data_IF_695205552612
#
_entry.id   IF_695205552612
#
_cell.length_a   1.000
_cell.length_b   1.000
_cell.length_c   1.000
_cell.angle_alpha   90.00
_cell.angle_beta   90.00
_cell.angle_gamma   90.00
#
_symmetry.space_group_name_H-M   'P 1'
#
loop_
_entity.id
_entity.type
_entity.pdbx_description
1 polymer ?
#
# COMPACT_ATOMS: atom_id res chain seq x y z
N UNK A 1 -5.38 -0.98 41.23
CA UNK A 1 -5.57 -1.47 43.17
C UNK A 1 -6.75 -1.24 44.08
N UNK A 2 -7.40 -1.84 44.27
CA UNK A 2 -8.36 -1.77 45.18
C UNK A 2 -8.17 -1.16 46.74
N UNK A 3 -8.63 -0.55 47.29
CA UNK A 3 -8.19 0.15 48.43
C UNK A 3 -9.24 -1.43 49.75
N UNK A 4 -8.06 -1.97 50.16
CA UNK A 4 -9.23 -2.68 51.15
C UNK A 4 -10.47 -1.57 51.94
N UNK A 5 -11.22 -2.35 52.62
CA UNK A 5 -12.11 -1.78 53.45
C UNK A 5 -11.80 -2.09 54.71
N UNK A 6 -12.02 -0.64 55.68
CA UNK A 6 -11.99 -1.26 57.26
C UNK A 6 -12.50 -2.59 57.50
N UNK A 7 -11.83 -3.17 58.52
CA UNK A 7 -12.46 -4.54 59.40
C UNK A 7 -12.32 -4.11 60.85
N UNK A 8 -13.27 -4.55 61.83
CA UNK A 8 -13.21 -4.23 63.16
C UNK A 8 -12.72 -5.42 63.87
N UNK A 9 -11.94 -5.32 64.65
CA UNK A 9 -11.64 -6.39 65.27
C UNK A 9 -12.18 -7.09 66.62
N UNK A 10 -12.32 -8.07 66.77
CA UNK A 10 -12.78 -8.69 67.83
C UNK A 10 -13.45 -7.88 69.37
N UNK A 11 -12.11 -6.89 69.58
CA UNK A 11 -12.47 -6.04 70.66
C UNK A 11 -13.34 -4.55 69.90
N UNK A 12 -14.14 -4.91 69.35
CA UNK A 12 -14.91 -3.29 68.39
C UNK A 12 -14.04 -2.22 67.64
N UNK A 13 -12.45 -2.73 67.80
CA UNK A 13 -10.96 -1.39 67.26
C UNK A 13 -11.39 -1.55 65.88
N UNK A 14 -11.31 -0.64 65.32
CA UNK A 14 -11.68 0.15 63.60
C UNK A 14 -9.97 -0.74 63.36
N UNK A 15 -9.75 -1.77 62.48
CA UNK A 15 -8.60 -2.19 61.66
C UNK A 15 -8.57 -1.63 59.93
N UNK A 16 -7.29 -0.69 60.25
CA UNK A 16 -6.94 -0.37 58.59
C UNK A 16 -6.60 -0.88 57.82
N UNK A 17 -7.50 -1.32 56.40
CA UNK A 17 -6.62 -1.99 55.45
C UNK A 17 -5.06 -1.28 55.42
N UNK A 18 -4.18 -2.34 54.74
CA UNK A 18 -3.04 -2.51 54.74
C UNK A 18 -3.06 -1.41 53.09
N UNK A 19 -1.39 -0.55 53.43
CA UNK A 19 -1.76 0.26 52.14
C UNK A 19 -1.34 0.24 51.16
N UNK A 20 -2.37 -0.09 50.27
CA UNK A 20 -1.95 -0.94 48.89
C UNK A 20 -0.68 0.18 48.07
N UNK A 21 -0.01 -0.47 47.62
CA UNK A 21 1.21 0.55 46.41
C UNK A 21 0.43 0.15 45.08
N UNK A 22 -0.15 1.15 44.81
CA UNK A 22 -0.02 1.77 43.23
C UNK A 22 1.20 1.29 42.73
N UNK A 23 1.37 0.22 41.35
CA UNK A 23 2.56 0.67 40.95
C UNK A 23 2.23 1.06 39.79
N UNK A 24 2.90 2.13 39.37
CA UNK A 24 3.05 3.19 38.50
C UNK A 24 2.97 2.06 37.09
N UNK A 25 1.89 2.77 35.85
CA UNK A 25 2.47 2.22 34.81
C UNK A 25 3.42 2.87 33.75
N UNK A 26 4.37 2.26 33.54
CA UNK A 26 5.28 2.27 32.74
C UNK A 26 5.36 2.57 31.26
N UNK A 27 5.40 3.30 30.20
CA UNK A 27 5.32 3.67 29.14
C UNK A 27 6.17 3.84 29.16
N UNK A 28 6.55 3.68 27.07
CA UNK A 28 7.95 4.42 26.44
C UNK A 28 6.98 5.49 25.06
N UNK A 29 7.53 4.53 24.02
CA UNK A 29 7.34 5.80 22.80
C UNK A 29 6.16 5.79 22.39
N UNK A 30 5.54 6.24 21.82
CA UNK A 30 3.89 6.34 21.13
C UNK A 30 2.71 6.16 22.09
N UNK A 31 2.76 6.26 23.69
CA UNK A 31 1.52 6.37 24.23
C UNK A 31 1.69 7.92 24.84
N UNK A 32 0.13 7.75 25.08
CA UNK A 32 0.06 9.41 26.38
C UNK A 32 -0.85 8.36 27.72
N UNK A 33 -0.58 9.07 28.22
CA UNK A 33 -1.01 8.06 29.69
C UNK A 33 -2.43 9.37 29.81
N UNK A 34 -3.25 9.12 30.57
CA UNK A 34 -4.64 10.09 31.76
C UNK A 34 -4.03 10.77 31.86
N UNK A 35 -4.70 11.94 32.55
CA UNK A 35 -4.67 12.74 33.75
C UNK A 35 -4.64 11.63 35.20
N UNK A 36 -5.83 10.63 35.26
CA UNK A 36 -5.60 10.19 36.20
C UNK A 36 -4.77 9.41 36.85
N UNK A 37 -3.60 9.03 35.70
CA UNK A 37 -2.69 8.00 35.36
C UNK A 37 -2.99 6.47 35.35
N UNK A 38 -4.11 6.46 35.52
CA UNK A 38 -5.31 4.95 35.48
C UNK A 38 -5.15 4.36 33.97
N UNK A 39 -5.24 5.21 33.06
CA UNK A 39 -4.86 4.54 31.74
C UNK A 39 -4.28 5.44 30.49
N UNK A 40 -3.63 4.62 29.82
CA UNK A 40 -2.80 4.49 28.84
C UNK A 40 -3.43 4.86 26.98
N UNK A 41 -3.06 5.77 26.34
CA UNK A 41 -3.62 5.75 24.85
C UNK A 41 -2.45 5.47 24.42
N UNK A 42 -3.18 5.10 22.99
CA UNK A 42 -1.85 4.83 22.07
C UNK A 42 -2.14 6.55 21.10
N UNK A 43 -1.08 7.15 20.56
CA UNK A 43 -0.64 8.08 19.75
C UNK A 43 -0.90 8.21 18.31
N UNK A 44 -0.64 6.96 17.87
CA UNK A 44 -0.25 6.18 16.53
C UNK A 44 -1.11 4.78 16.54
N UNK A 45 -1.71 4.24 15.33
CA UNK A 45 -1.82 2.85 14.96
C UNK A 45 -0.94 1.94 14.95
N UNK A 46 -0.46 0.84 15.85
CA UNK A 46 0.66 -0.07 15.72
C UNK A 46 0.60 -1.40 16.42
N UNK A 47 1.36 -1.82 16.37
CA UNK A 47 1.70 -3.01 17.24
C UNK A 47 1.72 -3.24 18.75
N UNK A 48 1.17 -3.32 19.69
CA UNK A 48 1.41 -3.33 21.27
C UNK A 48 2.36 -3.84 22.03
N UNK A 49 3.10 -3.89 22.30
CA UNK A 49 4.41 -4.55 22.74
C UNK A 49 4.02 -4.42 24.68
N UNK A 50 4.93 -5.13 25.27
CA UNK A 50 5.10 -5.15 26.79
C UNK A 50 6.36 -5.75 26.97
N UNK A 51 7.40 -4.77 26.91
CA UNK A 51 8.45 -5.15 27.59
C UNK A 51 9.03 -4.35 28.85
N UNK A 52 9.79 -5.34 29.85
CA UNK A 52 10.00 -4.81 30.97
C UNK A 52 9.27 -4.48 31.56
N UNK A 53 7.90 -4.66 31.38
CA UNK A 53 6.56 -3.86 32.40
C UNK A 53 6.42 -2.39 31.30
N UNK A 54 6.84 -2.05 30.80
CA UNK A 54 6.74 -0.69 29.79
C UNK A 54 5.59 -1.34 28.76
N UNK A 55 4.35 -0.40 27.99
CA UNK A 55 4.07 -0.63 27.43
C UNK A 55 4.55 -0.03 25.97
N UNK A 56 4.78 -0.10 25.28
CA UNK A 56 5.11 0.55 23.84
C UNK A 56 3.90 0.34 22.77
N UNK A 57 4.09 1.31 21.60
CA UNK A 57 3.25 1.29 20.63
C UNK A 57 4.44 1.40 19.50
N UNK A 58 4.33 0.59 18.44
CA UNK A 58 5.57 0.82 17.37
C UNK A 58 4.32 0.67 15.91
N UNK A 59 4.47 1.52 15.13
CA UNK A 59 4.11 1.39 13.35
C UNK A 59 4.69 0.45 12.84
N UNK A 60 5.96 -0.45 13.23
CA UNK A 60 6.77 -1.27 12.99
C UNK A 60 6.43 -2.55 13.24
N UNK A 61 5.75 -3.61 12.09
CA UNK A 61 5.34 -5.16 12.44
C UNK A 61 7.01 -6.13 12.34
N UNK A 62 7.18 -6.55 13.52
CA UNK A 62 8.29 -7.28 13.04
C UNK A 62 7.77 -8.54 13.55
N UNK A 63 8.66 -9.39 12.09
CA UNK A 63 8.36 -11.02 12.25
C UNK A 63 9.69 -11.58 12.61
N UNK A 64 10.06 -12.02 13.84
CA UNK A 64 11.18 -12.38 13.89
C UNK A 64 11.92 -13.76 13.27
N UNK A 65 10.58 -14.40 12.75
CA UNK A 65 11.24 -15.48 12.14
C UNK A 65 10.77 -15.58 10.84
N UNK A 66 10.53 -16.66 9.64
CA UNK A 66 10.09 -16.67 8.46
C UNK A 66 8.47 -16.45 8.74
N UNK A 67 7.65 -15.82 7.13
CA UNK A 67 6.39 -16.44 7.01
C UNK A 67 6.29 -17.33 6.46
N UNK A 68 5.90 -18.35 6.86
CA UNK A 68 5.29 -19.70 6.21
C UNK A 68 4.03 -20.45 7.26
N UNK A 69 4.01 -21.27 7.18
CA UNK A 69 2.60 -21.77 7.92
C UNK A 69 2.76 -21.82 9.12
N UNK A 70 3.81 -21.61 10.05
CA UNK A 70 3.47 -20.94 11.09
C UNK A 70 2.72 -19.48 11.44
N UNK A 71 3.11 -18.85 10.79
CA UNK A 71 2.96 -17.39 10.70
C UNK A 71 1.59 -17.02 10.05
N UNK A 72 1.47 -17.65 8.51
CA UNK A 72 0.33 -17.02 7.73
C UNK A 72 0.49 -15.76 7.27
N UNK A 73 -0.78 -15.25 6.49
CA UNK A 73 -0.48 -13.94 5.89
C UNK A 73 -0.23 -13.16 6.91
N UNK A 74 0.42 -12.23 6.41
CA UNK A 74 -0.17 -10.65 7.34
C UNK A 74 -0.51 -9.40 6.24
N UNK A 75 -1.49 -8.97 6.92
CA UNK A 75 -1.97 -7.60 6.40
C UNK A 75 -1.56 -6.57 7.54
N UNK A 76 -0.93 -5.32 7.43
CA UNK A 76 -0.51 -4.40 8.52
C UNK A 76 -0.95 -2.92 8.25
N UNK A 77 -1.20 -2.11 8.82
CA UNK A 77 -1.70 -0.98 8.66
C UNK A 77 -0.28 -0.12 8.66
N UNK A 78 0.72 -0.63 9.10
CA UNK A 78 2.21 0.10 8.93
C UNK A 78 3.33 -0.40 8.46
N UNK A 79 4.34 -0.27 8.92
CA UNK A 79 5.64 -0.91 7.90
C UNK A 79 5.94 -2.23 8.50
N UNK A 80 6.05 -3.45 8.15
CA UNK A 80 6.28 -4.73 8.25
C UNK A 80 7.75 -4.77 7.78
N UNK A 81 8.46 -5.87 9.06
CA UNK A 81 9.56 -6.21 8.87
C UNK A 81 10.04 -7.52 9.25
N UNK A 82 10.02 -8.10 8.12
CA UNK A 82 10.36 -9.77 8.11
C UNK A 82 11.78 -10.07 8.59
N UNK A 83 12.46 -10.51 9.47
CA UNK A 83 13.57 -11.21 9.99
C UNK A 83 14.19 -12.73 8.78
N UNK A 84 13.30 -13.07 8.76
CA UNK A 84 14.03 -14.51 8.31
C UNK A 84 13.05 -14.24 6.78
N UNK A 85 12.60 -15.63 5.68
CA UNK A 85 12.01 -15.92 4.69
C UNK A 85 10.73 -15.31 4.07
N UNK A 86 10.66 -14.93 3.33
CA UNK A 86 9.04 -15.33 3.06
C UNK A 86 8.51 -16.87 1.80
N UNK A 87 8.00 -17.43 2.41
CA UNK A 87 7.91 -18.81 1.98
C UNK A 87 7.31 -18.54 0.80
N UNK A 88 6.90 -19.45 -0.36
CA UNK A 88 6.01 -19.84 -1.29
C UNK A 88 4.38 -19.95 -0.86
N UNK A 89 3.53 -19.02 -1.52
CA UNK A 89 2.09 -19.26 -1.29
C UNK A 89 1.80 -18.24 -0.39
N UNK A 90 2.43 -17.28 0.66
CA UNK A 90 2.15 -16.55 1.47
C UNK A 90 2.16 -14.72 0.95
N UNK A 91 1.16 -14.48 1.38
CA UNK A 91 0.95 -12.71 1.16
C UNK A 91 1.70 -11.85 2.30
N UNK A 92 2.77 -10.70 2.05
CA UNK A 92 2.08 -9.77 2.93
C UNK A 92 2.40 -8.75 2.21
N UNK A 93 1.31 -7.98 3.45
CA UNK A 93 0.38 -6.63 2.83
C UNK A 93 0.74 -5.71 3.98
N UNK A 94 1.32 -4.51 3.56
CA UNK A 94 1.78 -3.30 4.38
C UNK A 94 1.15 -1.69 3.72
N UNK A 95 0.09 -1.30 4.41
CA UNK A 95 0.05 0.30 4.12
C UNK A 95 1.64 0.77 4.38
N UNK A 96 2.76 1.18 4.86
CA UNK A 96 3.85 1.53 5.12
C UNK A 96 4.86 -0.03 3.91
N UNK A 97 6.05 0.36 4.53
CA UNK A 97 7.33 -0.44 3.96
C UNK A 97 6.83 -1.66 4.63
N UNK A 98 7.29 -2.57 3.37
CA UNK A 98 7.69 -4.17 3.42
C UNK A 98 9.40 -4.05 3.51
N UNK A 99 10.10 -4.65 4.65
CA UNK A 99 11.61 -5.03 4.69
C UNK A 99 11.72 -6.60 5.16
N UNK A 100 12.67 -7.36 4.26
CA UNK A 100 12.45 -8.62 4.09
C UNK A 100 14.41 -8.69 4.35
N UNK A 101 14.82 -9.53 5.36
CA UNK A 101 16.13 -9.63 5.65
C UNK A 101 16.78 -10.71 4.83
N UNK A 102 15.28 -12.29 4.95
CA UNK A 102 15.74 -12.84 3.84
C UNK A 102 15.39 -13.35 2.60
N UNK A 103 15.22 -14.43 1.93
CA UNK A 103 14.95 -14.52 0.77
C UNK A 103 12.92 -14.60 0.41
N UNK A 104 12.56 -14.22 -0.23
CA UNK A 104 11.37 -14.57 -0.86
C UNK A 104 11.11 -15.30 -2.05
N UNK A 105 10.37 -16.44 -1.86
CA UNK A 105 9.86 -17.47 -2.52
C UNK A 105 8.53 -17.63 -2.45
N UNK A 106 8.41 -17.44 -4.25
CA UNK A 106 6.85 -17.57 -4.54
C UNK A 106 5.98 -16.98 -3.73
N UNK A 107 6.24 -15.76 -3.28
CA UNK A 107 5.07 -15.35 -2.75
C UNK A 107 4.68 -13.96 -3.48
N UNK A 108 3.79 -12.90 -2.54
CA UNK A 108 3.22 -11.69 -2.87
C UNK A 108 3.34 -10.96 -1.69
N UNK A 109 4.22 -10.02 -2.01
CA UNK A 109 4.34 -8.25 -1.22
C UNK A 109 3.37 -7.39 -1.71
N UNK A 110 2.49 -6.54 -0.71
CA UNK A 110 1.86 -5.35 -1.62
C UNK A 110 2.19 -4.60 -0.52
N UNK A 111 3.01 -3.29 -0.72
CA UNK A 111 3.22 -1.88 -0.05
C UNK A 111 2.87 -1.26 -0.69
N UNK A 112 2.01 -0.26 0.25
CA UNK A 112 1.66 0.92 0.08
C UNK A 112 2.79 2.38 -0.05
N UNK A 113 4.11 1.38 0.68
CA UNK A 113 5.56 2.47 0.48
C UNK A 113 5.97 1.90 -0.33
N UNK A 114 7.93 1.75 -0.07
CA UNK A 114 8.88 0.87 -0.54
C UNK A 114 9.01 -0.50 0.13
N UNK A 115 9.32 -1.08 -1.32
CA UNK A 115 10.14 -2.70 -0.69
C UNK A 115 11.25 -2.82 -0.66
N UNK A 116 11.85 -3.40 0.32
CA UNK A 116 13.54 -3.27 0.60
C UNK A 116 13.48 -5.08 0.94
N UNK A 117 14.42 -5.84 -0.37
CA UNK A 117 14.73 -6.80 0.25
C UNK A 117 16.14 -6.90 -0.04
N UNK A 118 16.74 -7.10 1.10
CA UNK A 118 18.09 -7.43 1.44
C UNK A 118 18.55 -8.52 0.59
N UNK A 119 18.54 -9.47 0.56
CA UNK A 119 18.77 -10.54 -0.41
C UNK A 119 17.86 -10.22 -2.23
N UNK A 120 16.92 -11.28 -2.19
CA UNK A 120 15.80 -10.93 -3.60
C UNK A 120 14.95 -11.76 -3.47
N UNK A 121 14.24 -11.89 -4.31
CA UNK A 121 13.18 -12.82 -4.76
C UNK A 121 13.49 -14.24 -5.46
N UNK A 122 13.05 -15.28 -5.52
CA UNK A 122 12.67 -16.43 -6.51
C UNK A 122 11.29 -16.84 -6.44
N UNK A 123 11.03 -16.02 -7.75
CA UNK A 123 9.57 -15.95 -7.47
C UNK A 123 8.66 -17.44 -8.33
N UNK A 124 9.45 -18.58 -8.51
CA UNK A 124 9.04 -19.80 -9.14
C UNK A 124 7.61 -19.39 -10.31
N UNK A 125 7.60 -18.32 -10.94
CA UNK A 125 6.37 -17.74 -11.72
C UNK A 125 5.41 -17.98 -10.88
N UNK A 126 4.94 -17.58 -9.67
CA UNK A 126 4.25 -17.09 -8.99
C UNK A 126 4.51 -16.11 -8.03
N UNK A 127 5.38 -15.50 -7.73
CA UNK A 127 5.72 -14.26 -7.10
C UNK A 127 5.65 -13.06 -7.70
N UNK A 128 5.08 -11.90 -6.66
CA UNK A 128 4.37 -10.61 -7.32
C UNK A 128 4.90 -10.21 -5.94
N UNK A 129 5.85 -8.70 -6.45
CA UNK A 129 5.98 -7.63 -5.76
C UNK A 129 5.31 -6.55 -6.49
N UNK A 130 4.31 -5.61 -5.61
CA UNK A 130 3.64 -4.04 -5.82
C UNK A 130 4.00 -3.41 -4.86
N UNK A 131 4.76 -2.47 -5.58
CA UNK A 131 5.01 -1.20 -4.76
C UNK A 131 3.80 0.13 -5.02
N UNK A 132 3.45 1.15 -4.20
CA UNK A 132 3.13 2.19 -4.56
C UNK A 132 5.09 3.22 -4.69
N UNK A 133 5.89 3.04 -3.85
CA UNK A 133 7.28 3.60 -4.00
C UNK A 133 7.59 2.90 -4.57
N UNK A 134 9.34 3.14 -4.10
CA UNK A 134 10.27 2.35 -4.63
C UNK A 134 10.35 0.45 -4.33
N UNK A 135 11.53 0.16 -5.01
CA UNK A 135 11.55 -1.48 -4.98
C UNK A 135 13.30 -1.30 -5.39
N UNK A 136 13.77 -1.83 -4.07
CA UNK A 136 15.16 -2.22 -3.81
C UNK A 136 15.30 -3.86 -3.24
N UNK A 137 16.32 -4.45 -4.01
CA UNK A 137 16.84 -5.92 -4.19
C UNK A 137 17.74 -6.21 -4.38
N UNK A 138 18.73 -7.15 -4.68
CA UNK A 138 19.97 -8.26 -5.11
C UNK A 138 19.00 -8.91 -6.06
N UNK A 139 18.40 -9.42 -6.14
CA UNK A 139 18.19 -10.17 -7.74
C UNK A 139 17.05 -10.44 -7.66
N UNK A 140 16.08 -10.49 -8.55
CA UNK A 140 14.88 -11.12 -8.85
C UNK A 140 14.85 -11.84 -9.90
N UNK A 141 13.82 -12.73 -9.72
CA UNK A 141 14.07 -13.82 -10.50
C UNK A 141 12.70 -15.01 -10.49
N UNK A 142 12.18 -15.00 -12.04
CA UNK A 142 11.28 -15.67 -12.53
C UNK A 142 9.61 -15.05 -11.98
N UNK A 143 9.45 -13.53 -11.82
CA UNK A 143 8.76 -12.81 -10.73
C UNK A 143 8.07 -12.06 -11.90
N UNK A 144 7.05 -11.08 -11.26
CA UNK A 144 6.35 -10.12 -11.56
C UNK A 144 6.64 -8.90 -10.86
N UNK A 145 6.55 -7.71 -11.01
CA UNK A 145 7.53 -6.83 -10.16
C UNK A 145 6.60 -5.68 -10.84
N UNK A 146 5.39 -5.04 -9.91
CA UNK A 146 5.06 -3.53 -10.49
C UNK A 146 5.44 -2.67 -9.36
N UNK A 147 6.40 -1.35 -9.78
CA UNK A 147 6.55 -0.52 -9.25
C UNK A 147 6.31 1.03 -9.38
N UNK A 148 6.07 1.58 -8.79
CA UNK A 148 5.69 2.80 -9.25
C UNK A 148 6.25 3.97 -8.54
N UNK A 149 7.34 3.90 -7.87
CA UNK A 149 8.55 4.77 -8.08
C UNK A 149 10.22 3.53 -8.75
N UNK A 150 11.21 4.39 -8.35
CA UNK A 150 12.24 3.76 -9.13
C UNK A 150 12.34 1.77 -8.34
N UNK A 151 12.86 1.53 -9.29
CA UNK A 151 13.50 0.00 -9.24
C UNK A 151 15.13 0.04 -9.27
N UNK A 152 15.91 -0.81 -8.09
CA UNK A 152 17.26 -1.20 -7.86
C UNK A 152 17.19 -2.27 -7.38
N UNK A 153 18.30 -2.96 -8.54
CA UNK A 153 18.47 -4.60 -8.18
C UNK A 153 20.39 -4.55 -8.82
N UNK A 154 20.45 -5.80 -8.47
CA UNK A 154 21.82 -6.56 -9.21
C UNK A 154 21.66 -6.92 -10.21
N UNK A 155 20.17 -7.87 -10.43
CA UNK A 155 20.40 -8.32 -11.72
C UNK A 155 18.49 -8.97 -11.52
N UNK A 156 18.15 -8.72 -12.70
CA UNK A 156 16.61 -9.18 -13.26
C UNK A 156 17.04 -10.69 -14.03
N UNK A 157 16.16 -11.71 -13.56
CA UNK A 157 16.11 -13.32 -14.52
C UNK A 157 14.57 -13.40 -14.58
N UNK A 158 14.76 -13.91 -16.05
CA UNK A 158 13.11 -13.98 -16.61
C UNK A 158 12.09 -13.50 -15.55
N UNK A 159 11.79 -12.05 -15.60
CA UNK A 159 10.80 -11.39 -14.99
C UNK A 159 10.26 -10.07 -15.21
N UNK A 160 8.74 -10.05 -15.21
CA UNK A 160 8.06 -9.53 -16.03
C UNK A 160 8.14 -8.45 -15.33
N UNK A 161 8.53 -6.95 -15.30
CA UNK A 161 8.87 -5.30 -14.52
C UNK A 161 7.78 -4.73 -15.15
N UNK A 162 7.22 -4.17 -14.68
CA UNK A 162 6.66 -3.20 -14.77
C UNK A 162 6.70 -1.94 -13.80
N UNK A 163 7.89 -0.78 -14.27
CA UNK A 163 8.32 0.19 -13.45
C UNK A 163 7.91 2.16 -13.94
N UNK A 164 7.17 2.73 -13.39
CA UNK A 164 6.90 3.80 -13.74
C UNK A 164 8.21 5.12 -13.51
N UNK A 165 9.34 4.59 -12.71
CA UNK A 165 10.28 5.77 -13.35
C UNK A 165 11.45 4.83 -13.02
N UNK A 166 13.19 5.64 -13.23
CA UNK A 166 14.37 4.43 -13.26
C UNK A 166 14.54 3.27 -12.76
N UNK A 167 14.84 2.69 -13.96
CA UNK A 167 15.36 1.10 -13.82
C UNK A 167 16.88 0.98 -13.60
N UNK A 168 17.56 1.04 -12.24
CA UNK A 168 18.89 0.92 -12.35
C UNK A 168 19.44 -0.44 -11.10
N UNK A 169 19.89 -1.34 -12.52
CA UNK A 169 20.67 -2.44 -12.47
C UNK A 169 22.09 -2.01 -12.60
N UNK A 170 22.65 -2.02 -11.02
CA UNK A 170 23.97 -1.37 -11.43
C UNK A 170 24.76 -2.45 -9.93
N UNK A 171 25.07 -3.21 -10.10
CA UNK A 171 25.32 -4.14 -9.01
C UNK A 171 26.72 -5.09 -9.54
N UNK A 172 26.81 -6.25 -9.05
CA UNK A 172 27.99 -7.13 -9.50
C UNK A 172 28.24 -7.14 -10.86
N UNK A 173 26.73 -7.56 -11.32
CA UNK A 173 26.23 -8.30 -12.01
C UNK A 173 25.54 -7.55 -13.15
N UNK A 174 25.12 -6.54 -12.99
CA UNK A 174 24.42 -5.08 -13.50
C UNK A 174 23.50 -6.25 -14.85
N UNK A 175 23.03 -7.02 -14.26
CA UNK A 175 22.34 -8.15 -15.76
C UNK A 175 21.14 -7.96 -15.92
N UNK A 176 20.79 -7.73 -16.91
CA UNK A 176 18.77 -8.34 -17.43
C UNK A 176 18.90 -9.09 -17.96
N UNK A 177 18.13 -10.33 -18.22
CA UNK A 177 18.58 -11.60 -18.95
C UNK A 177 16.95 -12.52 -19.03
N UNK A 178 16.66 -12.32 -20.32
CA UNK A 178 14.92 -13.09 -20.33
C UNK A 178 13.87 -12.08 -19.87
N UNK A 179 12.84 -12.34 -20.23
CA UNK A 179 11.67 -11.90 -19.55
C UNK A 179 11.49 -10.24 -20.28
N UNK A 180 10.22 -9.63 -19.85
CA UNK A 180 9.87 -8.45 -20.29
C UNK A 180 9.90 -6.88 -19.02
N UNK A 181 10.37 -5.88 -19.34
CA UNK A 181 10.97 -4.64 -18.48
C UNK A 181 9.99 -3.76 -19.29
N UNK A 182 9.31 -2.65 -18.82
CA UNK A 182 8.49 -1.78 -18.85
C UNK A 182 8.65 -0.59 -17.96
N UNK A 183 9.13 0.56 -18.46
CA UNK A 183 9.51 1.77 -17.61
C UNK A 183 9.38 3.16 -18.56
N UNK A 184 9.00 4.34 -17.62
CA UNK A 184 8.47 5.28 -18.49
C UNK A 184 9.95 6.37 -18.54
N UNK A 185 10.99 5.88 -17.80
CA UNK A 185 12.21 6.43 -17.34
C UNK A 185 13.36 6.04 -17.99
N UNK A 186 14.63 6.00 -17.80
CA UNK A 186 16.19 5.38 -18.25
C UNK A 186 15.77 3.84 -17.39
N UNK A 187 16.67 3.07 -18.36
CA UNK A 187 17.45 2.01 -17.94
C UNK A 187 18.63 2.02 -18.07
N UNK A 188 19.21 1.89 -16.75
CA UNK A 188 20.48 1.85 -16.54
C UNK A 188 21.15 0.05 -16.08
N UNK A 189 22.07 -0.58 -16.78
CA UNK A 189 22.05 -2.06 -16.62
C UNK A 189 23.73 -1.89 -17.21
N UNK A 190 24.56 -3.11 -16.82
CA UNK A 190 25.90 -3.30 -17.12
C UNK A 190 25.72 -4.36 -18.40
N UNK A 191 24.52 -4.89 -18.39
CA UNK A 191 24.52 -6.62 -18.89
C UNK A 191 23.15 -6.48 -19.93
N UNK A 192 22.64 -6.27 -20.96
CA UNK A 192 21.56 -6.83 -21.35
C UNK A 192 21.35 -8.52 -22.12
N UNK A 193 20.74 -8.82 -21.78
CA UNK A 193 20.81 -10.80 -22.62
C UNK A 193 22.03 -11.30 -21.88
N UNK A 194 21.69 -12.75 -22.80
CA UNK A 194 22.83 -13.58 -22.46
C UNK A 194 23.36 -14.60 -23.68
N UNK A 195 24.64 -15.23 -23.58
CA UNK A 195 24.62 -15.87 -24.87
C UNK A 195 23.55 -17.36 -25.09
N UNK A 196 22.90 -17.61 -23.96
CA UNK A 196 22.05 -18.46 -24.14
C UNK A 196 20.89 -18.76 -24.61
N UNK A 197 20.92 -16.92 -25.21
CA UNK A 197 19.47 -16.62 -26.23
C UNK A 197 18.26 -16.66 -25.47
N UNK A 198 18.07 -15.98 -24.56
CA UNK A 198 16.81 -15.97 -23.32
C UNK A 198 16.26 -14.61 -24.43
N UNK A 199 15.13 -14.53 -24.52
CA UNK A 199 14.36 -13.51 -24.67
C UNK A 199 13.90 -12.57 -23.77
N UNK A 200 14.96 -11.07 -24.18
CA UNK A 200 14.73 -10.33 -23.30
C UNK A 200 14.39 -8.70 -23.85
N UNK A 201 13.18 -8.50 -23.76
CA UNK A 201 12.44 -7.40 -24.60
C UNK A 201 12.61 -6.12 -22.94
N UNK A 202 13.35 -4.96 -23.60
CA UNK A 202 12.82 -3.61 -22.99
C UNK A 202 11.84 -2.96 -23.58
N UNK A 203 10.84 -2.00 -23.19
CA UNK A 203 9.78 -1.18 -23.82
C UNK A 203 10.25 -0.22 -22.85
N UNK A 204 10.67 1.04 -23.38
CA UNK A 204 11.19 2.29 -22.81
C UNK A 204 9.74 3.09 -23.26
N UNK A 205 8.38 3.64 -22.54
CA UNK A 205 7.19 4.25 -23.03
C UNK A 205 7.63 5.48 -23.63
N UNK A 206 7.25 5.49 -24.67
CA UNK A 206 7.45 7.37 -25.16
C UNK A 206 6.67 8.26 -24.56
N UNK A 207 6.93 9.67 -25.01
CA UNK A 207 6.07 10.67 -24.54
C UNK A 207 4.77 10.56 -25.71
N UNK A 208 5.12 9.75 -26.70
CA UNK A 208 3.82 10.18 -27.33
C UNK A 208 2.51 8.97 -26.95
N UNK A 209 3.52 8.12 -26.58
CA UNK A 209 2.42 6.98 -25.90
C UNK A 209 1.54 7.65 -24.73
N UNK A 210 2.31 8.53 -23.70
CA UNK A 210 1.55 8.91 -22.52
C UNK A 210 0.85 10.60 -23.39
N UNK A 211 1.04 10.82 -23.91
CA UNK A 211 0.56 11.58 -24.54
C UNK A 211 -0.87 11.30 -25.10
N UNK A 212 -0.83 9.98 -25.95
CA UNK A 212 -2.10 9.19 -26.11
C UNK A 212 -3.23 8.92 -25.45
N UNK A 213 -2.43 8.41 -24.05
CA UNK A 213 -3.02 7.71 -23.36
C UNK A 213 -3.87 9.08 -21.95
N UNK A 214 -2.79 10.06 -21.91
CA UNK A 214 -3.51 10.98 -21.38
C UNK A 214 -4.97 11.73 -22.20
N UNK A 215 -4.69 11.74 -23.77
CA UNK A 215 -6.19 12.23 -24.43
C UNK A 215 -6.95 11.14 -24.50
N UNK A 216 -6.43 9.58 -24.49
CA UNK A 216 -8.06 8.48 -24.15
C UNK A 216 -8.77 8.62 -22.78
N UNK A 217 -7.77 9.42 -21.74
CA UNK A 217 -8.58 9.81 -20.45
C UNK A 217 -9.04 10.75 -20.11
N UNK A 218 -8.65 11.87 -21.33
CA UNK A 218 -9.41 13.05 -21.79
C UNK A 218 -11.39 13.15 -21.89
N UNK A 219 -11.30 12.11 -23.06
CA UNK A 219 -12.08 11.53 -23.91
C UNK A 219 -13.23 10.45 -22.67
N UNK A 220 -12.43 9.74 -22.29
CA UNK A 220 -13.16 8.91 -20.96
C UNK A 220 -13.85 10.07 -19.97
N UNK A 221 -13.46 10.84 -19.31
CA UNK A 221 -13.66 12.16 -18.57
C UNK A 221 -14.89 12.61 -18.92
N UNK A 222 -14.58 13.39 -20.57
CA UNK A 222 -15.72 13.59 -20.97
C UNK A 222 -16.96 13.15 -21.35
N UNK A 223 -16.88 11.99 -21.41
CA UNK A 223 -18.10 10.89 -21.71
C UNK A 223 -18.90 10.79 -20.43
N UNK A 224 -18.06 10.43 -19.43
CA UNK A 224 -18.54 10.33 -17.94
C UNK A 224 -19.44 11.69 -17.54
N UNK A 225 -18.55 12.63 -17.32
CA UNK A 225 -19.50 13.94 -17.62
C UNK A 225 -20.75 14.40 -17.97
N UNK A 226 -20.49 14.37 -19.26
CA UNK A 226 -21.56 13.83 -20.07
C UNK A 226 -23.03 13.10 -19.67
N UNK A 227 -22.44 11.62 -19.37
CA UNK A 227 -23.05 10.96 -18.80
C UNK A 227 -23.74 11.10 -17.45
N UNK A 228 -22.92 11.93 -16.68
CA UNK A 228 -23.52 12.66 -15.03
C UNK A 228 -24.01 13.67 -15.11
N UNK A 229 -24.09 14.36 -16.23
CA UNK A 229 -24.85 15.89 -16.85
C UNK A 229 -26.82 15.16 -17.30
N UNK A 230 -26.58 13.96 -18.20
CA UNK A 230 -27.89 13.59 -18.52
C UNK A 230 -28.62 13.28 -16.83
N UNK A 231 -27.65 12.71 -16.16
CA UNK A 231 -28.13 11.61 -14.79
C UNK A 231 -28.92 12.86 -13.60
N UNK A 232 -28.17 14.25 -13.86
CA UNK A 232 -28.13 15.39 -13.48
C UNK A 232 -29.70 15.78 -13.70
N UNK A 233 -29.58 16.11 -15.29
CA UNK A 233 -31.20 16.53 -16.11
C UNK A 233 -32.59 15.99 -15.38
N UNK A 234 -31.92 14.70 -14.80
CA UNK A 234 -33.32 14.00 -14.85
C UNK A 234 -33.71 13.67 -13.36
N UNK A 235 -32.55 13.96 -12.63
CA UNK A 235 -32.80 13.82 -11.45
C UNK A 235 -33.53 15.10 -10.81
N UNK A 236 -33.22 15.92 -11.75
CA UNK A 236 -33.32 17.36 -11.22
C UNK A 236 -35.05 17.39 -11.70
N UNK A 237 -35.26 17.09 -12.51
CA UNK A 237 -36.97 17.24 -13.62
C UNK A 237 -37.97 16.31 -12.14
N UNK A 238 -37.41 15.03 -12.11
CA UNK A 238 -38.33 14.53 -11.44
C UNK A 238 -38.49 15.44 -10.18
N UNK A 239 -37.44 15.65 -9.84
CA UNK A 239 -37.54 16.12 -7.95
C UNK A 239 -38.46 17.52 -8.29
N UNK A 240 -38.23 17.85 -9.33
CA UNK A 240 -39.03 19.38 -9.64
C UNK A 240 -40.42 18.66 -9.73
N UNK A 241 -41.20 17.77 -10.74
CA UNK A 241 -42.65 17.04 -10.10
C UNK A 241 -42.65 16.67 -8.82
N UNK A 242 -42.41 16.06 -8.36
CA UNK A 242 -42.20 15.75 -6.76
C UNK A 242 -42.45 16.65 -5.67
N UNK A 243 -41.90 18.21 -6.15
CA UNK A 243 -42.20 19.40 -5.38
C UNK A 243 -43.01 19.72 -5.92
N UNK A 244 -43.59 19.58 -6.57
CA UNK A 244 -44.97 20.45 -7.30
C UNK A 244 -46.53 19.29 -7.54
N UNK A 245 -46.27 18.49 -6.49
CA UNK A 245 -47.32 17.30 -6.10
C UNK A 245 -48.17 16.97 -7.72
N UNK A 246 -46.70 16.21 -8.71
CA UNK A 246 -47.39 16.01 -10.02
C UNK A 246 -47.46 14.62 -9.87
N UNK A 247 -47.95 13.34 -10.19
CA UNK A 247 -48.15 12.20 -10.26
C UNK A 247 -46.68 11.85 -11.09
N UNK A 248 -45.72 11.15 -10.43
CA UNK A 248 -44.66 10.75 -11.04
C UNK A 248 -44.47 9.09 -11.07
N UNK A 249 -44.18 8.50 -12.69
CA UNK A 249 -44.15 7.43 -12.68
C UNK A 249 -43.60 6.67 -11.99
N UNK A 250 -43.52 5.13 -11.86
CA UNK A 250 -42.89 4.53 -10.71
C UNK A 250 -41.80 4.13 -11.53
N UNK A 251 -41.62 4.15 -12.58
CA UNK A 251 -40.16 3.90 -13.17
C UNK A 251 -39.04 4.79 -13.43
N UNK A 252 -39.78 6.98 -13.37
CA UNK A 252 -39.11 7.11 -12.79
C UNK A 252 -38.16 7.31 -11.32
N UNK A 253 -39.48 6.65 -10.16
CA UNK A 253 -39.06 6.58 -8.91
C UNK A 253 -37.66 5.63 -8.76
N UNK A 254 -37.62 4.59 -9.52
CA UNK A 254 -36.26 3.28 -9.53
C UNK A 254 -35.19 3.85 -9.84
N UNK A 255 -35.88 5.01 -11.48
CA UNK A 255 -34.23 5.66 -11.80
C UNK A 255 -33.81 6.80 -11.11
N UNK A 256 -34.41 7.28 -9.95
CA UNK A 256 -34.03 8.17 -9.29
C UNK A 256 -32.97 7.43 -8.29
N UNK A 257 -33.78 6.33 -7.33
CA UNK A 257 -32.90 5.68 -6.52
C UNK A 257 -31.59 5.02 -7.59
N UNK A 258 -31.38 4.41 -8.37
CA UNK A 258 -30.58 4.26 -8.95
C UNK A 258 -29.40 5.19 -9.47
N UNK A 259 -29.80 6.27 -9.47
CA UNK A 259 -28.89 7.40 -9.85
C UNK A 259 -28.36 7.83 -8.94
N UNK A 260 -29.20 7.58 -7.11
CA UNK A 260 -28.88 8.50 -6.38
C UNK A 260 -27.41 7.47 -5.57
N UNK A 261 -27.47 5.94 -6.18
CA UNK A 261 -26.02 5.05 -6.11
C UNK A 261 -25.57 4.90 -6.64
N UNK A 262 -25.14 5.74 -8.35
CA UNK A 262 -24.44 5.03 -9.52
C UNK A 262 -23.63 6.55 -9.81
N UNK A 263 -24.62 7.56 -9.19
CA UNK A 263 -23.71 9.09 -8.93
C UNK A 263 -22.23 9.11 -8.35
N UNK A 264 -22.84 8.91 -6.81
CA UNK A 264 -21.17 8.97 -6.00
C UNK A 264 -20.09 8.40 -6.96
N UNK A 265 -20.27 6.97 -7.28
CA UNK A 265 -19.52 5.89 -7.79
C UNK A 265 -18.63 6.43 -9.06
N UNK A 266 -19.68 7.49 -9.73
CA UNK A 266 -19.16 7.76 -11.34
C UNK A 266 -18.65 9.12 -11.01
N UNK A 267 -18.65 9.93 -10.11
CA UNK A 267 -17.55 11.19 -9.66
C UNK A 267 -16.55 10.85 -9.17
N UNK A 268 -16.50 9.61 -8.41
CA UNK A 268 -15.25 8.58 -8.10
C UNK A 268 -14.37 8.76 -9.05
N UNK A 269 -15.18 7.86 -9.87
CA UNK A 269 -13.89 7.62 -11.12
C UNK A 269 -14.05 8.43 -11.97
N UNK A 270 -14.75 9.83 -12.34
CA UNK A 270 -14.28 10.55 -13.03
C UNK A 270 -12.87 11.62 -12.21
N UNK A 271 -12.95 11.59 -10.29
CA UNK A 271 -11.61 12.04 -9.85
C UNK A 271 -10.56 11.41 -10.11
N UNK A 272 -10.95 10.17 -10.11
CA UNK A 272 -9.58 9.22 -10.16
C UNK A 272 -8.64 8.85 -11.61
N UNK A 273 -9.63 9.11 -12.75
CA UNK A 273 -9.38 9.57 -13.59
C UNK A 273 -8.48 10.85 -14.31
N UNK A 274 -8.90 11.79 -13.62
CA UNK A 274 -8.15 13.07 -13.99
C UNK A 274 -6.81 13.45 -12.78
N UNK A 275 -6.96 12.45 -11.97
CA UNK A 275 -5.88 12.42 -11.16
C UNK A 275 -4.55 11.78 -12.20
N UNK A 276 -5.25 10.45 -12.85
CA UNK A 276 -4.08 9.74 -13.25
C UNK A 276 -3.77 10.74 -14.09
N UNK A 277 -4.81 11.42 -15.14
CA UNK A 277 -3.87 12.47 -16.44
C UNK A 277 -3.53 13.31 -15.88
N UNK A 278 -3.08 14.16 -14.82
CA UNK A 278 -2.88 14.71 -14.29
C UNK A 278 -0.97 14.38 -14.13
N UNK A 279 -1.18 13.45 -13.13
CA UNK A 279 0.19 12.72 -13.28
C UNK A 279 0.77 12.67 -14.10
N UNK A 280 0.25 11.75 -15.83
CA UNK A 280 0.51 11.82 -17.06
C UNK A 280 1.04 13.04 -17.96
N UNK A 281 0.83 14.32 -17.42
CA UNK A 281 0.85 15.40 -17.74
C UNK A 281 1.64 15.85 -17.48
N UNK A 282 2.23 15.87 -16.10
CA UNK A 282 3.49 16.44 -15.13
C UNK A 282 4.74 15.50 -15.09
N UNK A 283 4.39 14.08 -15.62
CA UNK A 283 5.62 13.22 -16.25
C UNK A 283 5.63 13.56 -17.71
N UNK A 284 4.95 14.05 -18.96
CA UNK A 284 5.41 14.60 -20.12
C UNK A 284 6.07 15.54 -19.84
N UNK A 285 6.26 16.44 -19.37
CA UNK A 285 6.27 17.89 -18.94
C UNK A 285 8.40 17.62 -18.06
N UNK A 286 8.35 17.00 -17.21
CA UNK A 286 9.68 16.03 -16.97
C UNK A 286 10.73 15.61 -18.16
N UNK A 287 9.81 14.96 -19.25
CA UNK A 287 10.53 14.22 -19.64
C UNK A 287 10.99 15.42 -20.87
N UNK A 288 10.67 16.38 -21.24
CA UNK A 288 10.69 17.11 -21.96
C UNK A 288 12.06 17.74 -21.63
N UNK A 289 12.81 17.95 -20.95
CA UNK A 289 13.78 18.61 -19.97
C UNK A 289 14.91 17.59 -19.56
N UNK A 290 14.54 15.94 -19.39
CA UNK A 290 15.69 14.87 -19.86
C UNK A 290 16.28 14.43 -20.86
N UNK A 291 15.72 14.51 -22.04
CA UNK A 291 15.84 14.30 -23.05
C UNK A 291 17.13 15.14 -23.78
N UNK A 292 18.10 15.13 -23.32
CA UNK A 292 19.59 15.92 -23.88
C UNK A 292 20.27 16.04 -22.54
N UNK A 293 20.74 14.72 -22.64
CA UNK A 293 22.22 14.40 -22.16
C UNK A 293 22.85 12.92 -22.39
#
# INVERSE_FOLDING_TARGET
AYRGKAGVSVLGKPMMPKKVRNRALRFGRNIRISEDKCTIYSKVSGHVTLVDDMVMVSDVYRVPANVDSSTGDIDYKGTVEVTGNVTTGFAVKAEGDIIVNGVVEGATLVSGGNIVLKRGMQGMDRGMLQAEGNITAKFLENCKVRCKGMLKADAILHSDVECQENVDILGKKGLINGGSLSTYADVHATTLGSTMGASTKIKIISDKELIIRANEIKEEVENKEETLRKIDEVVNRVKGQLASNQEVLPEQMNYLKQATVNKPLLVKQIRELREEREKLLVRIEKNKHSCIR
#
